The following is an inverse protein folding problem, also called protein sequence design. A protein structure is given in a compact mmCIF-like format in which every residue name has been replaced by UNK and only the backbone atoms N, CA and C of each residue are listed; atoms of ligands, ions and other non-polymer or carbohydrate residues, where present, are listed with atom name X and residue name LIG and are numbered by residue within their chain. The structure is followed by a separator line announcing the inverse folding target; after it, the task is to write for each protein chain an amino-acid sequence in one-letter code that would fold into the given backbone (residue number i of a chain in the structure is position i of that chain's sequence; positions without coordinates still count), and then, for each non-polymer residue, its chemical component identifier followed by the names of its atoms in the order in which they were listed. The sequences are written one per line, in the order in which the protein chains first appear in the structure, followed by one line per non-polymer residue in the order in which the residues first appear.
data_IF_094794406365
#
_entry.id   IF_094794406365
#
_cell.length_a   1.000
_cell.length_b   1.000
_cell.length_c   1.000
_cell.angle_alpha   90.00
_cell.angle_beta   90.00
_cell.angle_gamma   90.00
#
_symmetry.space_group_name_H-M   'P 1'
#
loop_
_entity.id
_entity.type
_entity.pdbx_description
1 polymer ?
#
# COMPACT_ATOMS: atom_id res chain seq x y z
N UNK A 1 15.51 11.86 23.26
CA UNK A 1 15.83 11.54 21.64
C UNK A 1 17.31 10.56 22.07
N UNK A 2 16.66 9.68 21.00
CA UNK A 2 17.39 8.44 20.72
C UNK A 2 18.29 8.63 19.42
N UNK A 3 19.84 8.46 19.13
CA UNK A 3 20.47 8.56 18.02
C UNK A 3 21.24 7.86 17.72
N UNK A 4 22.04 7.50 16.54
CA UNK A 4 22.90 6.94 16.17
C UNK A 4 24.07 7.91 16.05
N UNK A 5 25.35 7.85 16.91
CA UNK A 5 26.45 8.39 16.26
C UNK A 5 27.01 7.79 14.70
N UNK A 6 27.38 8.66 14.08
CA UNK A 6 28.12 8.46 12.80
C UNK A 6 29.57 9.11 12.48
N UNK A 7 30.64 8.54 11.84
CA UNK A 7 31.64 9.75 12.19
C UNK A 7 31.83 10.54 11.99
N UNK A 8 31.25 11.76 11.51
CA UNK A 8 30.93 12.58 11.08
C UNK A 8 29.69 13.77 11.28
N UNK A 9 28.53 12.58 11.66
CA UNK A 9 26.97 13.47 11.91
C UNK A 9 26.39 12.28 13.12
N UNK A 10 25.35 13.45 13.33
CA UNK A 10 23.92 12.35 14.37
C UNK A 10 22.79 12.25 13.59
N UNK A 11 22.49 11.29 13.23
CA UNK A 11 21.21 10.49 13.30
C UNK A 11 19.96 10.15 14.43
N UNK A 12 18.89 10.88 14.35
CA UNK A 12 17.82 10.78 15.05
C UNK A 12 17.06 9.12 14.94
N UNK A 13 17.24 8.54 15.43
CA UNK A 13 16.73 7.41 15.92
C UNK A 13 14.77 7.35 16.27
N UNK A 14 15.07 7.71 17.57
CA UNK A 14 13.41 8.26 18.33
C UNK A 14 13.91 9.64 18.77
N UNK A 15 12.65 10.43 18.10
CA UNK A 15 12.89 11.61 19.24
C UNK A 15 11.34 11.12 20.15
N UNK A 16 11.43 11.79 21.60
CA UNK A 16 10.19 11.43 22.68
C UNK A 16 10.38 13.16 23.08
N UNK A 17 8.49 13.40 23.00
CA UNK A 17 7.90 14.27 23.56
C UNK A 17 6.76 13.49 24.49
N UNK A 18 7.23 13.67 25.82
CA UNK A 18 6.23 13.54 27.01
C UNK A 18 5.62 14.46 27.69
N UNK A 19 4.88 14.77 27.93
CA UNK A 19 3.98 16.24 28.67
C UNK A 19 3.40 15.39 30.05
N UNK A 20 3.34 16.06 31.03
CA UNK A 20 2.95 15.47 32.53
C UNK A 20 1.72 15.32 32.38
N UNK A 21 0.46 16.11 31.34
CA UNK A 21 -0.94 15.21 30.98
C UNK A 21 -1.23 15.66 29.61
N UNK A 22 -2.24 15.36 28.79
CA UNK A 22 -2.24 15.34 27.45
C UNK A 22 -3.12 17.13 27.22
N UNK A 23 -1.98 17.73 26.75
CA UNK A 23 -2.35 19.18 26.55
C UNK A 23 -1.61 20.53 27.40
N UNK A 24 -1.35 19.90 28.92
CA UNK A 24 -0.41 20.72 29.99
C UNK A 24 -0.24 21.88 29.32
N UNK A 25 0.71 22.04 28.15
CA UNK A 25 2.04 23.05 27.77
C UNK A 25 1.00 23.49 26.60
N UNK A 26 -0.10 23.46 26.42
CA UNK A 26 -1.06 24.04 25.41
C UNK A 26 -0.68 23.67 24.02
N UNK A 27 0.10 22.52 24.08
CA UNK A 27 0.19 22.05 22.62
C UNK A 27 -0.05 20.67 23.18
N UNK A 28 0.12 19.90 21.61
CA UNK A 28 -0.25 18.58 21.58
C UNK A 28 1.21 17.82 21.18
N UNK A 29 1.32 16.91 22.45
CA UNK A 29 2.57 16.31 22.22
C UNK A 29 2.91 15.65 21.01
N UNK A 30 2.45 15.15 20.03
CA UNK A 30 2.22 13.79 18.82
C UNK A 30 2.57 15.10 18.09
N UNK A 31 2.15 15.92 17.81
CA UNK A 31 2.30 17.50 17.00
C UNK A 31 3.65 18.01 17.37
N UNK A 32 3.62 18.07 18.24
CA UNK A 32 4.72 18.57 18.82
C UNK A 32 6.74 17.90 18.46
N UNK A 33 6.51 16.58 18.61
CA UNK A 33 7.73 15.68 18.50
C UNK A 33 7.69 15.45 16.82
N UNK A 34 6.34 15.69 15.96
CA UNK A 34 6.53 15.88 14.51
C UNK A 34 7.41 16.64 13.85
N UNK A 35 6.58 17.59 14.44
CA UNK A 35 8.33 19.30 14.20
C UNK A 35 9.12 19.17 14.76
N UNK A 36 9.38 18.34 16.05
CA UNK A 36 10.90 18.20 15.79
C UNK A 36 11.50 17.16 15.31
N UNK A 37 11.10 16.07 14.94
CA UNK A 37 11.63 15.19 13.75
C UNK A 37 11.96 16.28 12.63
N UNK A 38 11.57 16.84 11.92
CA UNK A 38 11.09 17.67 10.93
C UNK A 38 12.25 18.51 10.89
N UNK A 39 12.14 19.66 12.21
CA UNK A 39 13.39 20.01 12.32
C UNK A 39 14.47 19.64 12.10
N UNK A 40 15.03 18.41 13.13
CA UNK A 40 16.79 17.66 12.28
C UNK A 40 16.47 17.33 11.37
N UNK A 41 15.99 17.13 10.63
CA UNK A 41 16.34 16.95 9.13
C UNK A 41 16.21 18.11 8.18
N UNK A 42 15.93 18.79 8.50
CA UNK A 42 15.79 20.27 7.91
C UNK A 42 17.09 20.81 8.31
N UNK A 43 17.89 20.30 9.24
CA UNK A 43 19.13 20.93 9.48
C UNK A 43 20.38 20.18 7.85
N UNK A 44 21.41 21.12 7.58
CA UNK A 44 22.19 21.12 6.47
C UNK A 44 22.77 20.29 7.14
N UNK A 45 23.63 20.12 7.76
CA UNK A 45 24.78 19.37 8.45
C UNK A 45 24.46 17.68 8.28
N UNK A 46 23.19 17.32 7.93
CA UNK A 46 22.63 15.88 7.32
C UNK A 46 22.10 15.25 6.03
N UNK A 47 22.37 16.99 5.12
CA UNK A 47 22.44 16.50 3.92
C UNK A 47 23.22 15.29 3.13
N UNK A 48 23.94 15.02 3.47
CA UNK A 48 24.41 13.77 2.98
C UNK A 48 24.34 12.53 3.35
N UNK A 49 23.50 12.43 4.05
CA UNK A 49 22.25 11.08 5.01
C UNK A 49 21.08 11.03 4.51
N UNK A 50 20.17 12.27 4.64
CA UNK A 50 18.97 13.15 4.28
C UNK A 50 18.57 12.71 2.81
N UNK A 51 19.74 13.21 2.08
CA UNK A 51 19.53 12.66 0.90
C UNK A 51 19.39 11.54 -0.06
N UNK A 52 20.25 10.55 0.68
CA UNK A 52 20.44 9.30 0.25
C UNK A 52 18.84 8.25 0.61
N UNK A 53 18.12 8.68 1.77
CA UNK A 53 16.56 7.70 2.10
C UNK A 53 15.70 8.52 2.00
N UNK A 54 14.67 8.29 2.95
CA UNK A 54 13.67 8.37 3.36
C UNK A 54 13.89 8.83 4.56
N UNK A 55 14.88 9.23 5.48
CA UNK A 55 14.90 9.68 6.68
C UNK A 55 13.89 9.10 7.95
N UNK A 56 13.75 7.77 8.18
CA UNK A 56 12.90 6.79 8.94
C UNK A 56 13.11 7.23 10.39
N UNK A 57 12.00 7.92 11.13
CA UNK A 57 12.35 7.85 12.92
C UNK A 57 11.13 7.57 13.09
N UNK A 58 11.50 7.11 14.39
CA UNK A 58 10.13 6.36 15.24
C UNK A 58 10.64 7.98 15.94
N UNK A 59 8.73 8.04 16.75
CA UNK A 59 8.41 9.09 17.91
C UNK A 59 7.56 8.38 19.15
N UNK A 60 8.09 8.73 19.68
CA UNK A 60 7.39 7.95 21.50
C UNK A 60 7.04 9.36 21.76
N UNK A 61 5.20 9.58 21.70
CA UNK A 61 4.84 10.84 22.31
C UNK A 61 2.99 10.96 22.86
N UNK A 62 3.40 11.28 23.74
CA UNK A 62 2.48 11.49 25.03
C UNK A 62 2.56 12.27 26.41
N UNK A 63 1.45 12.04 26.77
CA UNK A 63 1.00 12.40 28.06
C UNK A 63 0.51 11.59 29.45
N UNK A 64 1.05 11.78 30.68
CA UNK A 64 0.47 11.51 31.72
C UNK A 64 0.74 9.59 31.57
N UNK A 65 0.03 8.62 31.80
CA UNK A 65 -0.29 7.12 31.67
C UNK A 65 0.03 7.07 30.38
N UNK A 66 -0.83 7.81 29.00
CA UNK A 66 -0.84 7.68 28.07
C UNK A 66 0.45 7.74 26.89
N UNK A 67 0.74 6.66 25.83
CA UNK A 67 2.07 6.71 25.10
C UNK A 67 1.30 6.21 23.62
N UNK A 68 1.66 6.81 22.42
CA UNK A 68 1.56 6.68 21.19
C UNK A 68 3.20 6.26 20.53
N UNK A 69 3.13 5.31 19.89
CA UNK A 69 4.57 5.34 18.79
C UNK A 69 3.89 5.72 17.14
N UNK A 70 4.38 6.97 16.93
CA UNK A 70 4.48 7.14 15.28
C UNK A 70 6.01 6.83 14.27
N UNK A 71 5.81 6.50 13.25
CA UNK A 71 6.91 6.39 12.54
C UNK A 71 6.71 7.96 10.97
N UNK A 72 7.93 8.22 10.89
CA UNK A 72 8.29 9.12 10.58
C UNK A 72 8.99 8.43 8.71
N UNK A 73 8.62 9.12 7.87
CA UNK A 73 9.21 8.92 6.48
C UNK A 73 9.54 10.48 6.09
N UNK A 74 9.99 10.92 4.92
CA UNK A 74 10.26 12.40 4.11
C UNK A 74 10.57 11.70 2.41
N UNK A 75 9.31 11.41 1.73
CA UNK A 75 9.52 11.39 0.78
C UNK A 75 9.50 12.91 -0.31
N UNK A 76 9.16 13.33 -1.19
CA UNK A 76 8.67 14.49 -1.40
C UNK A 76 7.41 15.35 -0.69
N UNK A 77 6.87 14.26 0.57
CA UNK A 77 6.10 14.93 1.63
C UNK A 77 7.19 14.54 2.94
N UNK A 78 6.54 15.66 3.62
CA UNK A 78 7.15 14.80 5.08
C UNK A 78 5.88 14.13 6.14
N UNK A 79 6.11 12.26 5.92
CA UNK A 79 5.03 11.92 6.35
C UNK A 79 5.32 11.14 7.53
N UNK A 80 3.86 11.34 8.86
CA UNK A 80 4.27 11.02 9.93
C UNK A 80 2.48 10.02 9.99
N UNK A 81 2.99 8.87 10.58
CA UNK A 81 2.18 8.07 10.75
C UNK A 81 2.01 7.31 12.13
N UNK A 82 0.80 7.25 12.46
CA UNK A 82 0.66 6.61 13.92
C UNK A 82 0.57 4.82 13.39
N UNK A 83 1.43 4.62 14.32
CA UNK A 83 2.12 2.64 14.04
C UNK A 83 1.14 2.36 15.79
N UNK A 84 0.79 2.88 16.63
CA UNK A 84 0.27 2.62 17.79
C UNK A 84 -1.61 3.74 18.31
N UNK A 85 -2.53 3.07 18.27
CA UNK A 85 -3.30 3.90 19.29
C UNK A 85 -2.61 4.58 20.50
N UNK A 86 -3.34 5.56 21.14
CA UNK A 86 -2.79 6.24 22.31
C UNK A 86 -3.22 5.06 23.63
N UNK A 87 -2.05 4.08 23.57
CA UNK A 87 -1.75 3.30 24.97
C UNK A 87 -1.69 3.92 25.90
N UNK A 88 -2.70 3.10 27.08
CA UNK A 88 -2.41 3.31 28.43
C UNK A 88 -1.53 2.57 29.20
N UNK A 89 -0.63 3.20 29.98
CA UNK A 89 0.48 2.73 30.64
C UNK A 89 0.57 1.77 31.98
N UNK A 90 -0.81 2.75 32.85
CA UNK A 90 -1.28 3.12 34.39
C UNK A 90 -1.65 1.46 34.42
N UNK A 91 -1.73 1.30 35.95
CA UNK A 91 -2.50 -0.14 36.43
C UNK A 91 -3.62 0.59 36.77
N UNK A 92 -5.01 -0.20 36.23
CA UNK A 92 -6.37 0.47 36.17
C UNK A 92 -7.43 -0.39 36.91
N UNK A 93 -7.22 -1.87 36.83
CA UNK A 93 -7.94 -2.93 36.90
C UNK A 93 -7.54 -4.13 37.73
N UNK A 94 -8.10 -5.39 37.96
CA UNK A 94 -7.63 -6.21 38.75
C UNK A 94 -7.16 -7.69 37.12
N UNK A 95 -7.91 -7.60 36.33
CA UNK A 95 -7.44 -8.40 35.60
C UNK A 95 -7.35 -7.45 34.44
N UNK A 96 -5.65 -7.73 34.10
CA UNK A 96 -4.62 -6.45 32.54
C UNK A 96 -4.12 -7.09 32.19
N UNK A 97 -4.06 -8.77 31.85
CA UNK A 97 -2.84 -9.31 30.65
C UNK A 97 -3.33 -9.37 29.29
N UNK A 98 -4.08 -8.85 29.16
CA UNK A 98 -4.40 -8.91 27.59
C UNK A 98 -4.02 -7.16 27.29
N UNK A 99 -4.37 -6.44 28.45
CA UNK A 99 -3.27 -5.23 27.95
C UNK A 99 -1.97 -5.30 28.05
N UNK A 100 -1.28 -5.80 29.10
CA UNK A 100 0.05 -5.93 29.30
C UNK A 100 0.43 -6.83 28.55
N UNK A 101 0.22 -7.93 27.92
CA UNK A 101 0.50 -9.03 26.66
C UNK A 101 0.99 -7.56 25.30
N UNK A 102 -0.33 -6.94 25.38
CA UNK A 102 -0.23 -5.89 24.19
C UNK A 102 0.62 -5.27 24.14
N UNK A 103 1.15 -4.38 25.34
CA UNK A 103 2.09 -3.56 25.55
C UNK A 103 3.36 -4.36 25.70
N UNK A 104 3.16 -5.66 25.96
CA UNK A 104 5.12 -6.21 25.44
C UNK A 104 4.86 -6.18 24.14
N UNK A 105 4.05 -7.28 23.72
CA UNK A 105 4.45 -7.25 21.99
C UNK A 105 4.85 -5.85 21.87
N UNK A 106 4.04 -4.42 21.58
CA UNK A 106 4.64 -3.40 21.30
C UNK A 106 5.79 -2.87 21.27
N UNK A 107 6.23 -2.93 22.97
CA UNK A 107 7.53 -2.74 23.13
C UNK A 107 8.37 -4.06 22.77
N UNK A 108 8.23 -5.30 22.32
CA UNK A 108 9.57 -5.91 21.64
C UNK A 108 9.25 -5.51 20.66
N UNK A 109 8.55 -4.94 19.57
CA UNK A 109 8.21 -5.11 18.45
C UNK A 109 9.05 -3.28 18.45
N UNK A 110 8.95 -2.41 18.92
CA UNK A 110 9.95 -1.51 19.07
C UNK A 110 11.12 -1.47 19.09
N UNK A 111 11.68 -2.36 19.94
CA UNK A 111 13.10 -2.64 20.89
C UNK A 111 13.95 -3.27 19.05
N UNK A 112 13.35 -4.07 18.52
CA UNK A 112 13.63 -4.75 16.84
C UNK A 112 13.67 -3.44 15.94
N UNK A 113 12.48 -2.87 15.92
CA UNK A 113 12.55 -1.34 15.01
C UNK A 113 13.37 -0.88 15.12
N UNK A 114 14.21 -0.42 16.53
CA UNK A 114 15.44 0.47 17.23
C UNK A 114 16.57 -0.35 16.13
N UNK A 115 16.64 -1.68 16.69
CA UNK A 115 18.18 -2.59 15.88
C UNK A 115 17.82 -2.20 14.62
N UNK A 116 16.55 -2.58 14.01
CA UNK A 116 16.69 -2.51 12.42
C UNK A 116 17.35 -1.14 11.73
N UNK A 117 16.03 -0.15 12.88
CA UNK A 117 16.96 1.45 12.76
C UNK A 117 18.42 1.56 12.42
N UNK A 118 19.05 0.96 13.48
CA UNK A 118 20.46 1.62 13.37
C UNK A 118 21.66 0.99 13.06
N UNK A 119 21.26 -0.45 12.34
CA UNK A 119 21.72 -1.14 11.26
C UNK A 119 21.62 0.00 9.67
N UNK A 120 19.94 0.43 9.49
CA UNK A 120 19.84 0.87 8.20
C UNK A 120 20.63 2.14 7.82
N UNK A 121 20.74 2.98 9.12
CA UNK A 121 21.96 3.89 9.29
C UNK A 121 23.21 3.65 8.78
N UNK A 122 23.89 2.50 9.63
CA UNK A 122 25.63 2.09 9.74
C UNK A 122 25.31 1.83 7.87
N UNK A 123 24.23 1.43 7.60
CA UNK A 123 24.54 0.95 6.11
C UNK A 123 24.24 1.95 4.99
N UNK A 124 23.30 2.68 5.10
CA UNK A 124 23.18 4.09 4.64
C UNK A 124 24.58 5.14 4.80
N UNK A 125 25.04 4.71 5.72
CA UNK A 125 26.13 5.64 5.37
C UNK A 125 27.55 5.43 4.70
N UNK A 126 27.92 3.82 4.87
CA UNK A 126 28.69 3.02 4.50
C UNK A 126 28.65 3.26 2.90
N UNK A 127 27.72 3.10 2.39
CA UNK A 127 26.73 3.11 1.36
C UNK A 127 26.95 4.00 0.28
N UNK A 128 26.60 5.25 1.37
CA UNK A 128 26.19 6.50 0.95
C UNK A 128 26.83 7.08 -0.85
N UNK A 129 27.91 6.79 -1.37
CA UNK A 129 28.29 7.05 -1.99
C UNK A 129 28.20 6.40 -3.70
N UNK A 130 27.60 5.27 -3.43
CA UNK A 130 27.23 4.66 -3.95
C UNK A 130 25.57 4.30 -4.39
N UNK A 131 24.80 5.13 -3.77
CA UNK A 131 23.31 5.84 -3.48
C UNK A 131 23.46 6.59 -4.70
N UNK A 132 22.28 6.59 -5.79
CA UNK A 132 22.12 7.68 -6.78
C UNK A 132 21.85 9.22 -5.63
N UNK A 133 22.27 10.18 -6.65
CA UNK A 133 22.62 11.55 -5.98
C UNK A 133 20.99 11.97 -6.50
N UNK A 134 20.64 12.59 -5.27
CA UNK A 134 19.15 13.35 -5.17
C UNK A 134 19.10 14.24 -6.33
N UNK A 135 18.54 13.99 -7.04
CA UNK A 135 18.31 15.03 -8.42
C UNK A 135 16.56 15.47 -8.45
N UNK A 136 16.16 16.15 -8.56
CA UNK A 136 14.96 17.20 -8.27
C UNK A 136 14.37 16.61 -9.60
N UNK A 137 12.86 15.74 -9.46
CA UNK A 137 12.14 15.50 -10.47
C UNK A 137 12.73 14.22 -11.18
N UNK A 138 13.77 13.61 -10.86
CA UNK A 138 14.16 11.88 -10.47
C UNK A 138 14.17 11.06 -9.75
N UNK A 139 13.60 9.82 -10.24
CA UNK A 139 13.18 8.71 -9.70
C UNK A 139 14.55 8.58 -8.82
N UNK A 140 14.02 8.52 -7.28
CA UNK A 140 15.11 8.28 -6.70
C UNK A 140 14.83 6.99 -5.50
N UNK A 141 15.20 6.32 -4.34
CA UNK A 141 15.18 5.23 -4.03
C UNK A 141 14.27 5.69 -2.83
N UNK A 142 14.81 6.87 -2.60
CA UNK A 142 13.74 7.57 -1.01
C UNK A 142 12.17 7.65 -0.79
N UNK A 143 11.70 7.69 -2.60
CA UNK A 143 10.83 7.95 -3.21
C UNK A 143 9.81 6.49 -3.41
N UNK A 144 10.87 5.28 -3.26
CA UNK A 144 9.51 4.05 -2.73
C UNK A 144 9.67 3.21 -1.73
N UNK A 145 8.67 2.83 -1.53
CA UNK A 145 9.07 1.85 -0.87
C UNK A 145 10.16 0.73 -0.91
N UNK A 146 10.37 0.18 0.53
CA UNK A 146 12.28 -0.65 0.30
C UNK A 146 12.23 -2.03 -0.14
N UNK A 147 10.89 -2.50 -0.71
CA UNK A 147 10.61 -3.95 -0.59
C UNK A 147 11.33 -4.26 -2.30
N UNK A 148 12.62 -5.02 -3.07
CA UNK A 148 12.95 -4.75 -4.15
C UNK A 148 13.27 -6.23 -4.81
N UNK A 149 12.34 -7.43 -3.64
CA UNK A 149 12.29 -8.72 -4.44
C UNK A 149 11.19 -9.32 -4.10
N UNK A 150 11.13 -10.25 -4.73
CA UNK A 150 10.18 -11.31 -4.63
C UNK A 150 10.18 -12.48 -4.85
N UNK A 151 10.31 -13.78 -4.04
CA UNK A 151 9.71 -15.32 -4.70
C UNK A 151 8.77 -15.35 -5.11
N UNK A 152 9.05 -15.61 -7.02
CA UNK A 152 8.28 -16.74 -7.13
C UNK A 152 7.61 -18.16 -7.03
N UNK A 153 6.11 -18.06 -7.48
CA UNK A 153 5.60 -20.01 -6.93
C UNK A 153 6.73 -20.53 -7.87
N UNK A 154 7.54 -20.58 -8.90
CA UNK A 154 8.41 -21.28 -9.36
C UNK A 154 9.54 -21.50 -8.26
N UNK A 155 9.61 -20.74 -7.21
CA UNK A 155 10.90 -20.79 -6.10
C UNK A 155 11.74 -20.13 -6.45
N UNK A 156 11.93 -19.25 -7.66
CA UNK A 156 13.18 -18.51 -7.83
C UNK A 156 12.36 -17.03 -7.58
N UNK A 157 13.83 -16.30 -6.16
CA UNK A 157 13.74 -14.98 -6.19
C UNK A 157 14.23 -14.21 -7.42
N UNK A 158 13.02 -13.20 -7.77
CA UNK A 158 12.93 -11.96 -8.90
C UNK A 158 13.69 -11.30 -8.03
N UNK A 159 14.44 -10.06 -8.17
CA UNK A 159 14.88 -8.90 -7.75
C UNK A 159 14.84 -6.77 -9.12
N UNK A 160 14.27 -6.68 -8.36
CA UNK A 160 13.66 -5.49 -9.19
C UNK A 160 13.78 -4.50 -8.81
N UNK A 161 14.32 -2.91 -9.73
CA UNK A 161 14.42 -1.72 -9.31
C UNK A 161 13.28 -0.89 -9.90
N UNK A 162 12.71 0.32 -9.16
CA UNK A 162 11.73 0.86 -9.32
C UNK A 162 11.56 2.43 -10.42
N UNK A 163 10.73 2.37 -10.99
CA UNK A 163 11.05 3.08 -12.43
C UNK A 163 10.83 4.48 -11.77
N UNK A 164 9.19 3.89 -11.78
CA UNK A 164 8.24 5.58 -11.28
C UNK A 164 7.10 5.02 -10.53
N UNK A 165 6.37 5.80 -10.47
CA UNK A 165 4.99 5.96 -9.73
C UNK A 165 3.96 5.95 -10.35
N UNK A 166 2.95 5.09 -10.44
CA UNK A 166 2.06 4.75 -11.75
C UNK A 166 0.90 6.40 -12.01
N UNK A 167 0.62 6.80 -10.42
CA UNK A 167 -0.09 7.99 -10.04
C UNK A 167 0.29 8.79 -9.57
N UNK A 168 0.18 10.08 -9.93
CA UNK A 168 0.87 11.16 -9.46
C UNK A 168 0.01 11.94 -8.44
N UNK A 169 0.06 10.83 -7.74
CA UNK A 169 -1.03 10.94 -5.74
C UNK A 169 0.07 10.44 -5.21
N UNK A 170 0.78 11.50 -4.05
CA UNK A 170 1.58 11.09 -2.86
C UNK A 170 0.82 9.63 -1.82
N UNK A 171 -0.57 9.56 -2.36
CA UNK A 171 -1.38 8.22 -1.50
C UNK A 171 -0.95 7.12 -2.51
N UNK A 172 -0.41 7.27 -3.58
CA UNK A 172 0.05 6.42 -4.63
C UNK A 172 0.27 4.80 -4.08
N UNK A 173 -0.09 3.71 -4.41
CA UNK A 173 0.35 2.62 -3.75
C UNK A 173 0.56 1.78 -4.91
N UNK A 174 0.50 2.17 -6.17
CA UNK A 174 1.29 0.96 -7.49
C UNK A 174 2.10 1.74 -8.15
N UNK A 175 3.55 0.89 -8.23
CA UNK A 175 4.34 1.26 -8.91
C UNK A 175 4.96 0.57 -9.98
N UNK A 176 5.73 1.40 -11.07
CA UNK A 176 6.69 0.76 -12.15
C UNK A 176 7.68 0.08 -11.77
N UNK A 177 7.98 -1.30 -12.18
CA UNK A 177 9.48 -1.57 -11.79
C UNK A 177 10.20 -2.32 -12.95
N UNK A 178 11.28 -2.69 -12.89
CA UNK A 178 11.93 -3.28 -13.98
C UNK A 178 12.78 -4.74 -13.13
N UNK A 179 12.50 -5.63 -13.80
CA UNK A 179 13.52 -6.77 -13.29
C UNK A 179 14.69 -5.96 -13.16
N UNK A 180 15.60 -6.59 -12.10
CA UNK A 180 17.35 -6.71 -12.86
C UNK A 180 17.97 -8.07 -12.61
N UNK A 181 17.27 -9.12 -12.27
CA UNK A 181 17.03 -10.44 -12.58
C UNK A 181 16.96 -11.02 -13.75
N UNK A 182 17.96 -11.56 -15.28
CA UNK A 182 17.18 -12.13 -15.91
C UNK A 182 17.36 -11.38 -17.03
N UNK A 183 16.01 -11.75 -17.98
CA UNK A 183 15.78 -10.51 -19.03
C UNK A 183 15.22 -9.41 -18.25
N UNK A 184 15.71 -8.04 -18.54
CA UNK A 184 14.50 -6.75 -18.17
C UNK A 184 13.43 -7.10 -18.70
N UNK A 185 12.52 -6.94 -17.85
CA UNK A 185 10.95 -6.97 -17.95
C UNK A 185 10.12 -5.87 -16.87
N UNK A 186 9.16 -5.14 -17.75
CA UNK A 186 8.59 -4.12 -16.75
C UNK A 186 7.43 -5.25 -15.93
N UNK A 187 7.12 -4.70 -14.49
CA UNK A 187 6.51 -4.98 -13.76
C UNK A 187 5.36 -4.04 -13.39
N UNK A 188 3.99 -4.42 -12.93
CA UNK A 188 3.67 -3.37 -11.82
C UNK A 188 3.84 -4.33 -10.07
N UNK A 189 4.56 -3.10 -9.11
CA UNK A 189 4.24 -3.65 -7.81
C UNK A 189 3.14 -2.63 -7.11
N UNK A 190 2.55 -2.98 -6.34
CA UNK A 190 1.37 -2.60 -5.60
C UNK A 190 0.91 -2.83 -4.41
N UNK A 191 0.75 -2.14 -3.53
CA UNK A 191 1.13 -2.04 -1.76
C UNK A 191 -0.58 -2.37 -1.71
N UNK A 192 -1.12 -3.41 -0.87
CA UNK A 192 -1.84 -3.06 -0.33
C UNK A 192 -3.11 -4.08 0.74
N UNK A 193 -3.53 -3.47 1.53
CA UNK A 193 -4.08 -4.28 2.53
C UNK A 193 -5.12 -5.39 2.04
N UNK A 194 -5.76 -5.30 1.25
CA UNK A 194 -7.29 -6.15 0.87
C UNK A 194 -7.14 -6.24 -0.68
N UNK A 195 -6.73 -7.55 -1.08
CA UNK A 195 -7.00 -7.74 -2.50
C UNK A 195 -7.62 -9.09 -2.79
N UNK A 196 -8.07 -9.23 -3.99
CA UNK A 196 -8.88 -10.51 -4.52
C UNK A 196 -8.13 -11.41 -5.16
N UNK A 197 -7.60 -12.13 -4.74
CA UNK A 197 -6.31 -12.67 -4.97
C UNK A 197 -7.18 -14.17 -6.30
N UNK A 198 -8.01 -14.46 -5.27
CA UNK A 198 -8.63 -15.82 -6.55
C UNK A 198 -9.14 -15.18 -7.98
N UNK A 199 -9.89 -14.31 -7.52
CA UNK A 199 -10.59 -13.25 -8.89
C UNK A 199 -9.80 -13.15 -9.66
N UNK A 200 -8.22 -11.96 -9.46
CA UNK A 200 -7.27 -11.96 -10.05
C UNK A 200 -6.75 -13.17 -10.98
N UNK A 201 -6.48 -14.08 -10.34
CA UNK A 201 -5.46 -15.25 -10.83
C UNK A 201 -6.60 -16.18 -11.61
N UNK A 202 -7.85 -16.53 -11.52
CA UNK A 202 -8.65 -16.71 -12.11
C UNK A 202 -8.61 -16.25 -13.77
N UNK A 203 -8.83 -14.63 -13.59
CA UNK A 203 -8.73 -14.00 -14.90
C UNK A 203 -7.74 -14.00 -15.39
N UNK A 204 -6.70 -14.26 -15.27
CA UNK A 204 -5.26 -14.08 -15.26
C UNK A 204 -5.19 -15.19 -16.52
N UNK A 205 -5.39 -16.43 -16.23
CA UNK A 205 -5.32 -17.73 -16.25
C UNK A 205 -6.24 -17.54 -17.69
N UNK A 206 -7.19 -17.01 -17.68
CA UNK A 206 -7.59 -16.12 -18.93
C UNK A 206 -7.51 -15.44 -20.23
N UNK A 207 -6.65 -14.70 -19.84
CA UNK A 207 -5.92 -13.65 -20.37
C UNK A 207 -6.92 -12.40 -20.18
N UNK A 208 -7.84 -12.09 -19.30
CA UNK A 208 -8.46 -11.23 -19.41
C UNK A 208 -8.05 -9.90 -18.37
N UNK A 209 -6.78 -10.22 -17.66
CA UNK A 209 -6.24 -9.56 -16.58
C UNK A 209 -5.06 -9.57 -16.94
N UNK A 210 -3.98 -8.55 -16.26
CA UNK A 210 -2.35 -8.95 -16.25
C UNK A 210 -2.36 -10.32 -15.69
N UNK A 211 -1.09 -10.69 -16.07
CA UNK A 211 -0.24 -11.85 -14.97
C UNK A 211 -0.01 -11.92 -13.63
N UNK A 212 -0.39 -12.40 -12.99
CA UNK A 212 -0.46 -12.63 -11.38
C UNK A 212 0.96 -13.37 -10.88
N UNK A 213 2.18 -12.22 -10.48
CA UNK A 213 3.70 -12.76 -10.77
C UNK A 213 3.74 -13.49 -9.53
N UNK A 214 2.95 -12.59 -8.31
CA UNK A 214 3.12 -12.76 -6.58
C UNK A 214 2.01 -12.01 -5.97
N UNK A 215 1.52 -12.78 -5.15
CA UNK A 215 0.56 -12.06 -4.35
C UNK A 215 0.89 -12.42 -2.61
N UNK A 216 1.50 -11.57 -1.37
CA UNK A 216 2.12 -12.16 -0.20
C UNK A 216 2.39 -11.06 0.46
N UNK A 217 2.86 -11.78 1.82
CA UNK A 217 3.35 -10.86 2.87
C UNK A 217 4.45 -9.98 2.55
N UNK A 218 4.51 -8.94 3.00
CA UNK A 218 5.51 -8.05 2.57
C UNK A 218 7.05 -8.35 2.37
N UNK A 219 7.24 -9.52 3.31
CA UNK A 219 8.67 -10.31 2.95
C UNK A 219 8.99 -10.62 1.75
N UNK A 220 7.98 -10.96 0.77
CA UNK A 220 8.71 -11.32 -0.69
C UNK A 220 8.53 -12.66 -0.76
N UNK A 221 8.54 -13.80 0.31
CA UNK A 221 8.37 -14.63 0.43
C UNK A 221 7.11 -16.20 0.68
N UNK A 222 6.44 -15.08 1.59
CA UNK A 222 4.89 -16.08 1.99
C UNK A 222 3.82 -15.72 0.70
N UNK A 223 4.06 -16.44 -0.07
CA UNK A 223 2.65 -16.49 -1.47
C UNK A 223 1.68 -16.46 -0.95
N UNK A 224 0.13 -16.04 -1.20
CA UNK A 224 -0.75 -16.09 -1.06
C UNK A 224 -1.24 -17.72 -1.47
N UNK A 225 -0.70 -18.22 -2.16
CA UNK A 225 -1.11 -19.37 -3.34
C UNK A 225 -0.30 -21.05 -1.81
N UNK A 226 0.34 -20.29 -1.26
CA UNK A 226 0.86 -21.20 -0.01
C UNK A 226 -0.07 -21.58 1.45
N UNK A 227 -0.80 -20.73 0.98
CA UNK A 227 -2.00 -20.68 2.38
C UNK A 227 -3.26 -21.26 1.95
N UNK A 228 -4.03 -21.74 3.14
CA UNK A 228 -5.36 -22.35 2.75
C UNK A 228 -6.36 -20.62 2.98
N UNK A 229 -5.80 -19.42 3.82
CA UNK A 229 -6.69 -18.68 4.00
C UNK A 229 -5.65 -17.23 3.16
N UNK A 230 -5.71 -17.24 1.84
CA UNK A 230 -4.76 -16.39 0.76
C UNK A 230 -4.96 -14.66 1.72
N UNK A 231 -6.60 -14.24 1.76
CA UNK A 231 -7.13 -13.45 2.72
C UNK A 231 -7.48 -13.43 3.33
N UNK A 232 -6.15 -13.79 4.55
CA UNK A 232 -6.25 -13.62 5.78
C UNK A 232 -7.65 -12.49 6.50
N UNK A 233 -8.65 -12.97 6.87
CA UNK A 233 -9.83 -11.64 6.93
C UNK A 233 -10.33 -12.38 7.81
N UNK A 234 -10.41 -11.97 9.05
CA UNK A 234 -12.44 -12.47 9.69
C UNK A 234 -12.81 -11.31 9.20
N UNK A 235 -14.27 -12.00 8.66
CA UNK A 235 -15.19 -10.75 7.99
C UNK A 235 -16.20 -10.44 8.65
N UNK A 236 -15.68 -9.40 9.52
CA UNK A 236 -16.67 -8.36 10.34
C UNK A 236 -17.67 -7.63 9.39
N UNK A 237 -18.35 -7.53 8.72
CA UNK A 237 -19.02 -6.69 7.90
C UNK A 237 -18.37 -5.38 7.36
N UNK A 238 -17.70 -6.42 6.32
CA UNK A 238 -16.75 -5.38 5.81
C UNK A 238 -16.28 -4.59 6.06
N UNK A 239 -15.59 -4.92 7.07
CA UNK A 239 -14.20 -3.89 7.90
C UNK A 239 -13.19 -5.20 7.49
N UNK A 240 -12.07 -4.70 6.53
CA UNK A 240 -10.71 -5.58 6.86
C UNK A 240 -9.80 -5.48 7.53
N UNK A 241 -9.54 -6.83 8.19
CA UNK A 241 -8.89 -6.73 9.64
C UNK A 241 -7.53 -7.81 8.84
N UNK A 242 -6.44 -7.26 7.94
CA UNK A 242 -5.59 -8.56 7.34
C UNK A 242 -3.84 -7.89 7.51
N UNK A 243 -2.80 -8.78 6.98
CA UNK A 243 -1.73 -7.89 7.29
C UNK A 243 -1.93 -6.82 5.56
N UNK A 244 -0.45 -5.85 5.79
CA UNK A 244 -0.97 -5.51 4.73
C UNK A 244 -0.06 -6.41 3.36
N UNK A 245 -0.07 -6.49 1.99
CA UNK A 245 0.67 -7.70 0.80
C UNK A 245 1.22 -6.58 -0.52
N UNK A 246 2.28 -6.93 -0.77
CA UNK A 246 2.71 -7.08 -1.87
C UNK A 246 2.19 -7.59 -2.85
N UNK A 247 1.65 -7.07 -3.98
CA UNK A 247 0.78 -7.31 -5.32
C UNK A 247 1.82 -7.27 -6.34
N UNK A 248 2.36 -8.24 -7.47
CA UNK A 248 3.46 -8.29 -8.52
C UNK A 248 2.54 -8.37 -9.42
N UNK A 249 2.70 -7.86 -10.68
CA UNK A 249 1.79 -8.30 -12.05
C UNK A 249 2.69 -8.01 -12.86
N UNK A 250 2.07 -8.47 -14.21
CA UNK A 250 2.62 -7.93 -15.55
C UNK A 250 1.94 -6.51 -15.46
N UNK A 251 3.21 -5.81 -16.01
CA UNK A 251 3.42 -4.33 -16.68
C UNK A 251 2.29 -4.73 -18.16
N UNK A 252 0.98 -3.73 -18.06
CA UNK A 252 0.22 -3.57 -19.78
C UNK A 252 0.77 -2.60 -20.34
N UNK A 253 1.43 -2.68 -21.67
CA UNK A 253 1.76 -1.32 -22.40
C UNK A 253 0.15 -0.99 -23.03
N UNK A 254 -0.11 -0.23 -22.79
CA UNK A 254 -1.82 0.43 -22.92
C UNK A 254 -1.96 1.41 -21.97
N UNK A 255 -3.55 1.85 -22.18
CA UNK A 255 -3.75 3.35 -21.36
C UNK A 255 -5.43 2.63 -20.69
N UNK A 256 -5.61 2.85 -19.59
CA UNK A 256 -6.60 3.19 -19.34
C UNK A 256 -8.14 3.71 -19.81
N UNK A 257 -9.28 3.27 -19.78
CA UNK A 257 -10.09 3.95 -20.05
C UNK A 257 -10.49 4.89 -20.06
N UNK A 258 -10.69 5.61 -19.02
CA UNK A 258 -10.47 6.74 -18.42
C UNK A 258 -9.29 7.74 -18.94
N UNK A 259 -8.26 7.38 -19.61
CA UNK A 259 -7.12 8.31 -20.44
C UNK A 259 -7.37 8.34 -21.83
N UNK A 260 -8.46 7.51 -22.52
CA UNK A 260 -8.65 6.75 -23.40
C UNK A 260 -9.90 8.22 -24.09
N UNK A 261 -10.47 9.11 -24.78
CA UNK A 261 -11.73 9.82 -25.16
C UNK A 261 -12.43 8.60 -25.47
N UNK A 262 -13.49 8.60 -24.84
CA UNK A 262 -14.50 7.71 -25.42
C UNK A 262 -14.74 7.39 -26.57
N UNK A 263 -14.67 8.13 -27.72
CA UNK A 263 -14.82 7.75 -29.16
C UNK A 263 -13.97 7.03 -29.90
N UNK A 264 -12.85 6.86 -29.12
CA UNK A 264 -11.57 5.90 -29.56
C UNK A 264 -11.56 4.37 -29.01
N UNK A 265 -12.55 3.87 -28.31
CA UNK A 265 -12.50 3.20 -27.57
C UNK A 265 -12.65 2.19 -28.41
N UNK A 266 -11.68 0.77 -28.09
CA UNK A 266 -12.01 -0.41 -29.09
C UNK A 266 -13.45 -0.63 -29.26
N UNK A 267 -13.97 -1.17 -30.32
CA UNK A 267 -15.09 -1.27 -30.54
C UNK A 267 -15.58 -2.95 -29.53
N UNK A 268 -14.53 -3.70 -29.62
CA UNK A 268 -15.07 -4.48 -29.05
C UNK A 268 -14.95 -5.01 -27.02
N UNK A 269 -14.48 -3.19 -26.62
CA UNK A 269 -14.59 -2.77 -25.35
C UNK A 269 -15.85 -3.40 -24.48
N UNK A 270 -16.41 -3.52 -24.96
CA UNK A 270 -17.85 -3.77 -24.09
C UNK A 270 -18.00 -5.31 -23.87
N UNK A 271 -17.64 -6.16 -24.55
CA UNK A 271 -17.70 -7.12 -24.87
C UNK A 271 -16.67 -7.86 -24.32
N UNK A 272 -15.28 -7.15 -24.30
CA UNK A 272 -14.40 -7.44 -23.73
C UNK A 272 -14.33 -7.73 -22.02
N UNK A 273 -14.98 -6.56 -21.40
CA UNK A 273 -15.72 -6.39 -20.17
C UNK A 273 -16.32 -7.12 -19.74
N UNK A 274 -17.56 -7.62 -20.92
CA UNK A 274 -18.65 -7.94 -20.07
C UNK A 274 -18.13 -9.55 -20.42
N UNK A 275 -17.60 -10.42 -21.08
CA UNK A 275 -16.82 -11.52 -21.22
C UNK A 275 -15.79 -11.98 -20.07
N UNK A 276 -15.03 -10.75 -19.31
CA UNK A 276 -14.00 -10.78 -18.27
C UNK A 276 -15.36 -11.48 -17.06
N UNK A 277 -16.32 -10.15 -17.19
CA UNK A 277 -17.44 -10.23 -15.59
C UNK A 277 -18.16 -11.23 -15.62
N UNK A 278 -18.75 -12.29 -16.69
CA UNK A 278 -18.99 -13.19 -16.71
C UNK A 278 -17.81 -14.47 -16.25
N UNK A 279 -16.77 -14.35 -17.38
CA UNK A 279 -16.00 -15.42 -16.54
C UNK A 279 -15.86 -15.46 -15.04
N UNK A 280 -15.27 -14.32 -14.23
CA UNK A 280 -15.73 -14.03 -13.06
C UNK A 280 -17.25 -14.69 -12.22
N UNK A 281 -17.85 -14.31 -12.58
CA UNK A 281 -19.96 -14.87 -12.23
C UNK A 281 -19.50 -16.43 -12.10
N UNK A 282 -19.06 -17.07 -13.50
CA UNK A 282 -19.22 -18.27 -13.35
C UNK A 282 -18.39 -19.00 -12.47
N UNK A 283 -17.24 -18.17 -12.44
CA UNK A 283 -16.56 -18.97 -11.01
C UNK A 283 -16.92 -18.49 -9.59
N UNK A 284 -18.20 -17.96 -9.30
CA UNK A 284 -18.72 -17.42 -8.28
C UNK A 284 -18.06 -16.12 -7.92
N UNK A 285 -17.05 -15.23 -8.94
CA UNK A 285 -16.19 -13.77 -7.94
C UNK A 285 -17.09 -12.96 -8.34
N UNK A 286 -17.14 -11.92 -7.85
CA UNK A 286 -17.48 -10.53 -8.36
C UNK A 286 -16.62 -9.39 -8.46
N UNK A 287 -16.55 -8.49 -9.59
CA UNK A 287 -15.37 -7.31 -9.74
C UNK A 287 -15.00 -6.38 -8.41
N UNK A 288 -16.69 -5.42 -8.55
CA UNK A 288 -17.32 -4.91 -7.70
C UNK A 288 -16.54 -3.25 -8.12
N UNK A 289 -15.39 -3.05 -8.09
CA UNK A 289 -15.57 -1.77 -8.71
C UNK A 289 -15.22 -1.51 -9.97
N UNK A 290 -16.14 -1.66 -11.04
CA UNK A 290 -16.01 -1.55 -12.57
C UNK A 290 -16.02 -0.29 -12.69
N UNK A 291 -14.93 0.12 -13.19
CA UNK A 291 -14.72 1.91 -13.29
C UNK A 291 -13.78 1.82 -14.64
N UNK A 292 -14.16 2.69 -15.65
CA UNK A 292 -12.77 3.40 -16.66
C UNK A 292 -11.48 3.39 -16.05
N UNK A 293 -11.06 3.83 -14.84
CA UNK A 293 -9.88 3.97 -14.46
C UNK A 293 -9.47 2.35 -14.08
N UNK A 294 -9.91 1.21 -14.18
CA UNK A 294 -9.69 -0.27 -13.66
C UNK A 294 -9.95 -1.17 -14.63
N UNK A 295 -10.54 -0.40 -16.12
CA UNK A 295 -10.14 -1.25 -17.19
C UNK A 295 -8.69 -0.60 -18.32
N UNK A 296 -8.41 -1.45 -18.75
CA UNK A 296 -6.89 -0.68 -19.48
C UNK A 296 -7.21 -1.64 -21.04
N UNK A 297 -7.08 -0.70 -22.12
CA UNK A 297 -6.52 -1.32 -23.12
C UNK A 297 -5.11 -1.18 -23.70
N UNK A 298 -5.03 -2.22 -24.10
CA UNK A 298 -3.37 -2.65 -24.34
C UNK A 298 -3.27 -2.53 -25.99
N UNK A 299 -2.08 -2.45 -26.45
CA UNK A 299 -1.64 -2.32 -27.73
C UNK A 299 -2.57 -2.98 -28.92
N UNK A 300 -3.22 -4.06 -28.77
CA UNK A 300 -3.83 -5.11 -29.53
C UNK A 300 -5.24 -4.42 -29.60
N UNK A 301 -5.81 -3.49 -28.82
CA UNK A 301 -6.94 -2.79 -28.52
C UNK A 301 -8.10 -4.15 -27.67
N UNK A 302 -7.90 -4.95 -26.60
CA UNK A 302 -8.29 -5.70 -25.89
C UNK A 302 -8.55 -5.09 -24.87
N UNK A 303 -9.58 -5.23 -24.07
CA UNK A 303 -9.90 -4.41 -22.56
C UNK A 303 -9.40 -5.75 -21.63
N UNK A 304 -8.64 -5.13 -20.71
CA UNK A 304 -8.41 -5.96 -19.38
C UNK A 304 -8.64 -4.95 -18.29
N UNK A 305 -9.25 -6.20 -17.22
CA UNK A 305 -9.43 -5.81 -16.05
C UNK A 305 -8.10 -5.92 -15.20
N UNK A 306 -7.66 -4.54 -13.71
CA UNK A 306 -6.65 -4.45 -13.84
C UNK A 306 -6.32 -4.13 -12.08
N UNK A 307 -7.47 -3.85 -11.63
CA UNK A 307 -7.60 -3.35 -10.18
C UNK A 307 -8.63 -4.25 -9.11
N UNK A 308 -8.23 -5.47 -8.17
CA UNK A 308 -9.06 -6.61 -7.85
C UNK A 308 -9.44 -6.38 -6.09
N UNK A 309 -9.04 -4.77 -6.00
CA UNK A 309 -8.59 -4.82 -4.36
C UNK A 309 -10.02 -4.97 -4.02
N UNK A 310 -11.25 -4.76 -4.69
CA UNK A 310 -12.23 -5.21 -4.27
C UNK A 310 -13.16 -6.69 -4.38
N UNK A 311 -12.54 -7.40 -5.38
CA UNK A 311 -12.82 -8.26 -6.25
C UNK A 311 -12.84 -9.51 -4.88
N UNK A 312 -13.87 -10.60 -5.01
CA UNK A 312 -13.89 -12.12 -4.65
C UNK A 312 -14.81 -12.49 -4.51
N UNK A 313 -14.93 -13.67 -3.64
CA UNK A 313 -16.43 -14.62 -3.31
C UNK A 313 -17.73 -13.61 -3.00
N UNK A 314 -18.71 -13.89 -3.90
CA UNK A 314 -20.28 -13.50 -4.18
C UNK A 314 -20.19 -13.70 -2.68
N UNK A 315 -21.15 -12.96 -1.73
CA UNK A 315 -21.48 -13.37 -0.57
C UNK A 315 -20.30 -13.21 0.44
N UNK A 316 -18.74 -13.08 0.17
CA UNK A 316 -17.86 -12.82 1.10
C UNK A 316 -17.17 -11.80 1.20
N UNK A 317 -17.21 -11.12 -0.11
CA UNK A 317 -16.83 -9.64 0.19
C UNK A 317 -17.83 -8.35 0.15
N UNK A 318 -17.28 -7.09 0.63
CA UNK A 318 -18.35 -6.26 0.90
C UNK A 318 -17.82 -4.95 0.52
N UNK A 319 -18.40 -3.41 -0.16
CA UNK A 319 -17.86 -2.27 -0.48
C UNK A 319 -16.71 -2.21 1.11
N UNK A 320 -16.02 -1.35 0.91
CA UNK A 320 -15.33 -0.43 2.28
C UNK A 320 -15.91 0.33 2.48
N UNK A 321 -16.07 1.11 3.80
CA UNK A 321 -16.08 2.22 4.18
C UNK A 321 -15.83 3.45 3.29
N UNK A 322 -16.48 4.42 3.34
CA UNK A 322 -16.14 6.09 2.38
C UNK A 322 -16.11 5.62 0.80
N UNK A 323 -17.17 5.10 0.53
CA UNK A 323 -17.75 5.19 -1.29
C UNK A 323 -17.37 6.31 -1.82
N UNK A 324 -16.87 6.58 -3.03
CA UNK A 324 -16.71 7.95 -3.72
C UNK A 324 -17.98 8.37 -3.72
N UNK A 325 -18.72 9.95 -3.61
CA UNK A 325 -19.99 10.25 -3.91
C UNK A 325 -19.85 10.97 -5.34
N UNK A 326 -18.58 10.61 -5.95
CA UNK A 326 -18.68 11.23 -7.48
C UNK A 326 -18.81 10.20 -8.26
N UNK A 327 -19.50 8.85 -7.56
CA UNK A 327 -19.46 7.47 -8.55
C UNK A 327 -20.93 7.09 -8.26
N UNK A 328 -21.67 6.71 -9.35
CA UNK A 328 -23.21 6.78 -9.55
C UNK A 328 -23.28 5.61 -9.29
N UNK A 329 -23.27 4.91 -8.27
CA UNK A 329 -23.10 3.88 -7.53
C UNK A 329 -24.66 3.37 -7.99
N UNK A 330 -24.98 1.99 -8.41
CA UNK A 330 -25.90 0.82 -8.52
C UNK A 330 -26.76 0.92 -6.98
N UNK A 331 -28.25 0.63 -7.51
CA UNK A 331 -29.07 0.91 -6.38
C UNK A 331 -28.71 -0.35 -5.34
N UNK A 332 -28.49 -0.24 -4.36
CA UNK A 332 -27.86 -1.10 -3.19
C UNK A 332 -27.44 -1.13 -2.56
N UNK A 333 -25.90 -0.45 -3.15
CA UNK A 333 -24.24 -0.12 -2.78
C UNK A 333 -24.56 0.45 -2.06
N UNK A 334 -23.76 0.82 -0.63
CA UNK A 334 -23.62 1.48 0.24
C UNK A 334 -23.08 0.98 1.31
N UNK A 335 -21.87 1.71 2.09
CA UNK A 335 -20.92 1.49 2.66
C UNK A 335 -20.96 0.11 3.26
N UNK A 336 -19.92 -1.13 3.72
CA UNK A 336 -20.30 -2.30 4.22
C UNK A 336 -21.14 -3.03 3.16
N UNK A 337 -21.81 -2.56 2.73
CA UNK A 337 -23.11 -3.79 1.96
C UNK A 337 -22.64 -5.15 1.11
N UNK A 338 -23.02 -6.17 1.12
CA UNK A 338 -22.24 -7.03 0.30
C UNK A 338 -21.85 -6.97 -1.43
N UNK A 339 -21.11 -7.18 -2.05
CA UNK A 339 -20.81 -7.07 -3.62
C UNK A 339 -21.44 -7.86 -3.96
N UNK A 340 -22.50 -7.69 -5.16
CA UNK A 340 -22.88 -8.53 -6.14
C UNK A 340 -22.67 -8.44 -7.07
N UNK A 341 -23.11 -9.56 -8.07
CA UNK A 341 -23.31 -9.34 -9.60
C UNK A 341 -23.85 -8.71 -10.44
N UNK A 342 -24.95 -8.06 -10.03
CA UNK A 342 -25.67 -7.25 -10.22
C UNK A 342 -25.24 -5.55 -10.38
N UNK A 343 -24.22 -5.42 -9.17
CA UNK A 343 -23.44 -4.02 -9.25
C UNK A 343 -22.88 -4.33 -10.28
N UNK A 344 -22.20 -5.32 -10.86
CA UNK A 344 -20.65 -5.58 -11.59
C UNK A 344 -22.04 -5.18 -13.51
N UNK A 345 -22.60 -5.48 -13.33
CA UNK A 345 -23.42 -5.40 -14.46
C UNK A 345 -24.31 -3.98 -14.35
N UNK A 346 -24.63 -3.31 -13.73
CA UNK A 346 -25.21 -2.17 -13.83
C UNK A 346 -23.55 -1.41 -14.33
N UNK A 347 -23.12 -1.66 -13.60
CA UNK A 347 -21.52 -0.32 -13.89
C UNK A 347 -21.20 -0.98 -15.44
N UNK A 348 -20.90 -1.96 -15.50
CA UNK A 348 -20.93 -2.30 -17.37
C UNK A 348 -21.76 -1.48 -17.98
N UNK A 349 -23.02 -1.48 -17.87
CA UNK A 349 -23.69 -0.72 -18.18
C UNK A 349 -23.89 0.51 -18.43
N UNK A 350 -23.16 1.02 -17.07
CA UNK A 350 -23.34 2.63 -16.52
C UNK A 350 -22.13 3.27 -17.59
N UNK A 351 -20.25 2.31 -17.85
CA UNK A 351 -19.69 3.06 -18.47
C UNK A 351 -19.40 3.04 -19.54
N UNK A 352 -19.59 1.23 -20.09
CA UNK A 352 -19.18 0.65 -21.37
C UNK A 352 -20.33 0.65 -22.24
N UNK A 353 -21.53 0.86 -22.07
CA UNK A 353 -22.37 0.90 -22.85
C UNK A 353 -22.37 2.06 -23.86
N UNK A 354 -22.95 2.17 -25.16
CA UNK A 354 -23.20 2.80 -26.06
C UNK A 354 -24.07 4.16 -25.86
N UNK A 355 -25.15 3.78 -25.05
CA UNK A 355 -25.79 5.20 -24.10
C UNK A 355 -25.37 5.85 -23.48
N UNK A 356 -24.24 5.85 -23.01
CA UNK A 356 -23.47 6.56 -21.88
C UNK A 356 -23.06 7.68 -22.83
N UNK A 357 -23.34 8.10 -24.12
CA UNK A 357 -23.42 9.40 -24.99
C UNK A 357 -23.97 10.20 -24.86
N UNK A 358 -24.25 10.97 -23.39
CA UNK A 358 -24.85 12.30 -23.62
C UNK A 358 -24.07 13.30 -22.07
#
# INVERSE_FOLDING_TARGET
MISKQLPDLIVPLIILELQRALGDDGWDALTQASYSVLSYWNDDSRTSIRDKCCCPTLILAGGGPYLAILGVVWTDKFIVQRLTDLMWLGEARTSEDKRLYKLARVFTALGRCYEILDHYYEDIYDRRDSIKTLIVDEPHPRFFPYYTSFKRHDGVTTEFEYVDALESDPTTVTFLAKTTTGKPCSLVIKFVDRYGFDAHDHLASHKRAPALLYCGLLDGTHDARDTERPCGVSRCAGLYTGPWRMVVMEYIDGRTAQQVPRAQWPMSAYNDVKAALTELHKANYVFGDLRQPNVMFNVKGKALLIDFDWAGTVGEVCYPKGLASAVNWPKGVTDFAPIEKEHDEAMLETYFSVKSIN
#
